data_IF_126413128040
#
_entry.id   IF_126413128040
#
_cell.length_a   1.000
_cell.length_b   1.000
_cell.length_c   1.000
_cell.angle_alpha   90.00
_cell.angle_beta   90.00
_cell.angle_gamma   90.00
#
_symmetry.space_group_name_H-M   'P 1'
#
loop_
_entity.id
_entity.type
_entity.pdbx_description
1 polymer ?
#
# COMPACT_ATOMS: atom_id res chain seq x y z
N UNK A 1 -0.38 0.28 -18.41
CA UNK A 1 -0.15 0.11 -16.86
C UNK A 1 -1.26 -0.86 -16.27
N UNK A 2 -0.83 -2.03 -16.07
CA UNK A 2 -1.80 -3.52 -15.52
C UNK A 2 -1.52 -3.33 -14.31
N UNK A 3 -1.73 -3.52 -13.64
CA UNK A 3 -1.50 -3.42 -11.65
C UNK A 3 -1.81 -4.79 -11.52
N UNK A 4 -0.89 -5.85 -11.11
CA UNK A 4 -1.19 -7.31 -10.56
C UNK A 4 -0.75 -7.91 -9.07
N UNK A 5 -1.94 -7.51 -8.29
CA UNK A 5 -1.18 -8.60 -6.87
C UNK A 5 -0.98 -9.47 -6.62
N UNK A 6 -0.32 -10.01 -6.42
CA UNK A 6 0.12 -11.54 -5.89
C UNK A 6 -0.61 -11.90 -4.64
N UNK A 7 -1.18 -13.36 -4.74
CA UNK A 7 -1.75 -13.45 -3.64
C UNK A 7 -1.51 -13.22 -2.20
N UNK A 8 0.12 -13.39 -1.88
CA UNK A 8 0.70 -13.01 -0.93
C UNK A 8 0.39 -11.78 -0.48
N UNK A 9 0.46 -10.68 -1.86
CA UNK A 9 0.04 -9.21 -1.47
C UNK A 9 -1.54 -9.30 -1.08
N UNK A 10 -2.64 -9.52 -1.76
CA UNK A 10 -3.85 -9.54 -1.00
C UNK A 10 -4.53 -9.66 0.36
N UNK A 11 -3.68 -11.01 0.57
CA UNK A 11 -3.95 -11.60 1.65
C UNK A 11 -3.10 -10.44 2.84
N UNK A 12 -2.26 -10.24 2.65
CA UNK A 12 -1.17 -9.26 3.34
C UNK A 12 -2.02 -7.41 3.78
N UNK A 13 -2.76 -7.33 2.77
CA UNK A 13 -3.60 -6.26 2.63
C UNK A 13 -4.75 -6.15 3.36
N UNK A 14 -5.68 -7.93 3.23
CA UNK A 14 -6.60 -7.92 4.43
C UNK A 14 -6.20 -8.16 5.44
N UNK A 15 -5.17 -8.69 6.04
CA UNK A 15 -4.53 -8.94 7.19
C UNK A 15 -4.30 -7.50 8.19
N UNK A 16 -4.03 -6.67 6.89
CA UNK A 16 -3.68 -5.30 7.71
C UNK A 16 -4.38 -4.07 7.60
N UNK A 17 -5.67 -4.31 6.95
CA UNK A 17 -6.79 -3.08 6.65
C UNK A 17 -6.90 -2.16 5.32
N UNK A 18 -5.97 -2.61 4.09
CA UNK A 18 -5.90 -1.99 3.05
C UNK A 18 -6.63 -2.75 1.87
N UNK A 19 -7.35 -1.85 1.38
CA UNK A 19 -8.17 -2.12 0.19
C UNK A 19 -7.43 -2.63 -1.23
N UNK A 20 -7.84 -3.04 -2.27
CA UNK A 20 -7.19 -2.86 -3.27
C UNK A 20 -7.44 -1.79 -3.91
N UNK A 21 -8.77 -0.64 -3.71
CA UNK A 21 -8.38 0.40 -4.16
C UNK A 21 -7.70 1.02 -4.30
N UNK A 22 -7.40 1.55 -2.23
CA UNK A 22 -6.37 2.45 -1.81
C UNK A 22 -4.81 1.55 -2.32
N UNK A 23 -5.13 0.40 -2.67
CA UNK A 23 -3.64 -0.01 -3.33
C UNK A 23 -3.33 0.40 -4.65
N UNK A 24 -4.22 0.35 -5.69
CA UNK A 24 -4.08 1.28 -6.11
C UNK A 24 -4.41 2.53 -6.68
N UNK A 25 -4.98 3.36 -5.95
CA UNK A 25 -4.75 4.91 -5.71
C UNK A 25 -3.23 4.99 -5.43
N UNK A 26 -2.86 4.23 -4.32
CA UNK A 26 -1.08 4.46 -4.02
C UNK A 26 -0.38 4.26 -5.18
N UNK A 27 -0.75 2.87 -6.26
CA UNK A 27 0.43 3.00 -6.92
C UNK A 27 0.28 4.31 -8.13
N UNK A 28 -0.83 4.82 -8.34
CA UNK A 28 -1.24 6.04 -9.43
C UNK A 28 -0.59 7.04 -8.96
N UNK A 29 -1.04 7.75 -7.66
CA UNK A 29 -0.69 8.67 -7.10
C UNK A 29 0.03 8.91 -5.94
N UNK A 30 0.30 7.90 -5.31
CA UNK A 30 1.34 8.22 -4.18
C UNK A 30 2.77 8.02 -4.73
N UNK A 31 3.47 8.72 -3.48
CA UNK A 31 4.90 9.10 -3.57
C UNK A 31 5.89 7.86 -3.33
N UNK A 32 7.01 7.55 -4.92
CA UNK A 32 7.52 6.88 -5.29
C UNK A 32 8.55 6.93 -4.14
N UNK A 33 9.29 5.73 -3.55
CA UNK A 33 10.54 5.49 -3.07
C UNK A 33 11.21 4.51 -3.92
N UNK A 34 12.62 4.49 -4.34
CA UNK A 34 13.57 3.63 -4.54
C UNK A 34 13.73 2.89 -3.42
N UNK A 35 13.68 1.33 -3.73
CA UNK A 35 14.14 0.27 -2.53
C UNK A 35 15.27 -0.22 -3.12
N UNK A 36 16.07 -1.12 -2.22
CA UNK A 36 17.14 -2.06 -2.46
C UNK A 36 16.41 -3.35 -3.57
N UNK A 37 17.37 -3.76 -4.45
CA UNK A 37 17.01 -4.67 -5.28
C UNK A 37 16.12 -4.45 -6.58
N UNK A 38 16.69 -3.26 -7.08
CA UNK A 38 15.83 -3.21 -8.23
C UNK A 38 13.98 -2.97 -7.55
N UNK A 39 13.83 -2.70 -6.39
CA UNK A 39 11.82 -3.00 -5.95
C UNK A 39 11.69 -1.54 -5.96
N UNK A 40 10.70 -0.81 -5.83
CA UNK A 40 10.04 0.01 -5.66
C UNK A 40 8.69 0.53 -4.49
N UNK A 41 8.83 1.27 -3.94
CA UNK A 41 7.56 1.27 -3.25
C UNK A 41 6.74 2.83 -3.39
N UNK A 42 5.52 3.09 -3.29
CA UNK A 42 4.52 4.11 -3.44
C UNK A 42 4.10 4.11 -1.92
N UNK A 43 3.99 5.24 -1.37
CA UNK A 43 2.48 4.94 -0.18
C UNK A 43 1.60 6.33 -0.52
N UNK A 44 1.02 6.39 0.56
CA UNK A 44 0.10 7.62 0.57
C UNK A 44 -0.49 7.41 1.66
N UNK A 45 -1.00 8.69 2.20
CA UNK A 45 -1.73 8.73 3.81
C UNK A 45 -3.41 8.86 3.17
N UNK A 46 -3.77 8.23 3.95
CA UNK A 46 -5.83 8.22 4.26
C UNK A 46 -6.42 8.77 5.10
N UNK A 47 -7.46 9.51 4.89
CA UNK A 47 -8.47 9.62 6.59
C UNK A 47 -8.71 8.11 6.39
N UNK A 48 -8.91 8.32 8.26
CA UNK A 48 -9.12 6.52 8.53
C UNK A 48 -10.08 6.66 9.43
N UNK A 49 -10.38 7.17 9.97
CA UNK A 49 -10.97 8.29 11.23
C UNK A 49 -11.91 7.01 11.30
N UNK A 50 -11.13 5.69 12.46
CA UNK A 50 -11.88 4.75 12.43
C UNK A 50 -10.89 3.70 13.48
N UNK A 51 -11.07 2.42 14.32
CA UNK A 51 -10.64 2.05 15.14
C UNK A 51 -10.42 0.48 14.03
N UNK A 52 -8.85 0.47 14.76
CA UNK A 52 -7.85 -0.69 14.00
C UNK A 52 -7.48 -1.52 15.58
N UNK A 53 -7.57 -2.81 15.56
CA UNK A 53 -7.70 -3.39 17.00
C UNK A 53 -7.73 -2.63 18.38
N UNK A 54 -9.00 -2.17 18.43
CA UNK A 54 -9.63 -1.55 19.63
C UNK A 54 -8.41 0.21 20.22
N UNK A 55 -8.20 0.52 19.08
CA UNK A 55 -7.76 1.62 19.19
C UNK A 55 -8.21 2.68 18.22
N UNK A 56 -8.85 3.88 18.22
CA UNK A 56 -8.78 4.93 16.76
C UNK A 56 -7.77 5.47 16.45
N UNK A 57 -7.65 5.67 15.21
CA UNK A 57 -6.86 6.70 14.72
C UNK A 57 -7.14 7.51 13.46
N UNK A 58 -6.62 8.24 13.60
CA UNK A 58 -7.36 9.64 12.19
C UNK A 58 -6.66 9.40 11.16
N UNK A 59 -5.94 8.59 10.67
CA UNK A 59 -5.25 8.26 9.40
C UNK A 59 -4.60 6.97 9.40
N UNK A 60 -4.34 6.55 8.17
CA UNK A 60 -3.90 5.48 7.55
C UNK A 60 -2.83 5.39 6.74
N UNK A 61 -1.44 4.70 6.64
CA UNK A 61 -0.48 4.99 5.20
C UNK A 61 -0.88 3.63 4.80
N UNK A 62 -1.08 3.88 3.70
CA UNK A 62 -0.44 2.05 2.73
C UNK A 62 0.67 2.76 2.05
N UNK A 63 1.71 1.33 1.67
CA UNK A 63 2.73 1.79 1.42
C UNK A 63 3.00 0.15 0.34
N UNK A 64 2.45 0.63 -0.41
CA UNK A 64 3.01 -0.88 -1.70
C UNK A 64 4.17 -1.06 -2.51
N UNK A 65 4.85 -2.27 -2.29
CA UNK A 65 5.76 -2.73 -2.70
C UNK A 65 6.07 -3.32 -3.54
N UNK A 66 6.37 -2.64 -5.01
CA UNK A 66 6.04 -3.46 -6.23
C UNK A 66 7.57 -3.39 -7.03
N UNK A 67 7.36 -4.54 -7.97
CA UNK A 67 8.04 -4.09 -9.37
C UNK A 67 7.75 -4.23 -10.64
N UNK A 68 8.77 -3.45 -11.65
CA UNK A 68 7.81 -3.19 -13.00
C UNK A 68 8.47 -4.00 -13.89
N UNK A 69 7.51 -4.87 -14.46
CA UNK A 69 7.99 -6.23 -15.35
C UNK A 69 7.37 -5.52 -16.89
N UNK A 70 7.87 -5.23 -17.85
CA UNK A 70 7.37 -5.49 -19.04
C UNK A 70 6.21 -4.10 -19.77
N UNK A 71 5.25 -4.56 -18.72
CA UNK A 71 4.70 -2.85 -18.76
C UNK A 71 3.10 -2.78 -17.59
N UNK A 72 3.69 -4.21 -16.18
CA UNK A 72 2.82 -4.72 -15.22
C UNK A 72 3.86 -3.72 -14.02
N UNK A 73 2.92 -3.40 -13.04
CA UNK A 73 3.13 -3.10 -11.75
C UNK A 73 2.82 -4.76 -10.64
N UNK A 74 3.88 -5.34 -10.85
CA UNK A 74 3.66 -6.54 -9.17
C UNK A 74 3.74 -6.16 -8.64
N UNK A 75 2.62 -6.30 -7.43
CA UNK A 75 2.45 -5.86 -6.29
C UNK A 75 3.30 -6.83 -5.17
N UNK A 76 3.93 -6.77 -4.59
CA UNK A 76 4.62 -8.05 -3.73
C UNK A 76 4.48 -8.23 -2.32
N UNK A 77 4.25 -6.63 -1.93
CA UNK A 77 3.60 -6.74 -0.79
C UNK A 77 3.21 -5.32 -0.20
N UNK A 78 1.95 -5.55 0.69
CA UNK A 78 1.45 -4.60 1.25
C UNK A 78 1.86 -4.06 3.09
N UNK A 79 2.35 -3.04 3.28
CA UNK A 79 2.04 -2.54 4.26
C UNK A 79 1.34 -1.18 4.64
N UNK A 80 0.39 -1.05 6.22
CA UNK A 80 0.08 -0.35 6.42
C UNK A 80 -0.16 -0.07 7.96
N UNK A 81 0.16 1.28 8.18
CA UNK A 81 0.69 2.15 9.26
C UNK A 81 -0.87 3.03 10.05
N UNK A 82 -0.70 3.06 11.06
CA UNK A 82 -1.45 3.28 11.63
C UNK A 82 -1.64 4.48 12.41
N UNK A 83 -2.19 5.94 12.47
CA UNK A 83 -1.49 6.91 12.84
C UNK A 83 -1.52 8.44 12.59
N UNK A 84 -1.03 9.75 12.81
CA UNK A 84 -0.99 10.74 12.23
C UNK A 84 0.34 11.09 12.20
N UNK A 85 -0.06 11.73 10.62
CA UNK A 85 1.06 12.50 10.04
C UNK A 85 0.69 13.88 10.01
N UNK A 86 1.84 15.00 10.03
CA UNK A 86 1.76 16.17 9.93
C UNK A 86 2.50 16.74 8.33
#
# INVERSE_FOLDING_TARGET
>A
MQIKLTEHARERADERGATEDEIRLVLTTGEETKLKKGRKSKEMIFDYNRDWLGKSYPQKKVKAVYTEEDDQVIVITVKVYFGKWR
#
